data_IF_853265035377
#
_entry.id   IF_853265035377
#
_cell.length_a   1.000
_cell.length_b   1.000
_cell.length_c   1.000
_cell.angle_alpha   90.00
_cell.angle_beta   90.00
_cell.angle_gamma   90.00
#
_symmetry.space_group_name_H-M   'P 1'
#
loop_
_entity.id
_entity.type
_entity.pdbx_description
1 polymer ?
#
# COMPACT_ATOMS: atom_id res chain seq x y z
N UNK A 1 -1.06 -31.63 -13.76
CA UNK A 1 0.13 -31.84 -12.53
C UNK A 1 -0.11 -30.21 -11.95
N UNK A 2 -0.61 -30.66 -10.70
CA UNK A 2 -0.78 -29.79 -9.49
C UNK A 2 0.24 -29.51 -9.02
N UNK A 3 1.35 -28.47 -9.37
CA UNK A 3 2.60 -28.41 -8.40
C UNK A 3 2.60 -28.84 -6.76
N UNK A 4 3.23 -29.06 -6.62
CA UNK A 4 3.24 -29.55 -4.83
C UNK A 4 3.76 -28.38 -4.75
N UNK A 5 3.09 -27.69 -3.02
CA UNK A 5 3.54 -26.81 -2.54
C UNK A 5 4.51 -27.84 -1.20
N UNK A 6 5.87 -27.12 -1.82
CA UNK A 6 7.11 -27.55 -0.77
C UNK A 6 6.31 -27.47 0.62
N UNK A 7 6.51 -28.40 1.70
CA UNK A 7 6.63 -27.96 3.25
C UNK A 7 6.95 -26.78 3.28
N UNK A 8 6.76 -25.64 3.59
CA UNK A 8 7.80 -24.58 3.89
C UNK A 8 8.32 -22.84 3.33
N UNK A 9 7.72 -23.04 1.99
CA UNK A 9 7.86 -21.78 1.59
C UNK A 9 7.03 -20.85 3.07
N UNK A 10 7.88 -19.94 3.11
CA UNK A 10 7.59 -18.54 4.23
C UNK A 10 7.10 -17.68 2.92
N UNK A 11 6.37 -16.90 3.32
CA UNK A 11 5.79 -15.40 2.59
C UNK A 11 6.44 -14.27 3.40
N UNK A 12 7.11 -13.90 2.55
CA UNK A 12 7.47 -12.18 2.40
C UNK A 12 6.14 -11.54 2.44
N UNK A 13 5.47 -10.72 3.60
CA UNK A 13 4.51 -9.78 4.07
C UNK A 13 5.28 -8.31 3.77
N UNK A 14 4.25 -7.50 2.83
CA UNK A 14 4.76 -6.51 2.32
C UNK A 14 3.54 -5.48 2.32
N UNK A 15 3.62 -4.80 3.71
CA UNK A 15 3.05 -3.19 3.57
C UNK A 15 3.33 -2.38 2.89
N UNK A 16 2.40 -1.73 1.71
CA UNK A 16 3.16 -0.80 1.21
C UNK A 16 2.40 0.29 0.20
N UNK A 17 2.78 1.29 0.03
CA UNK A 17 2.43 2.13 -1.19
C UNK A 17 3.18 2.11 -2.54
N UNK A 18 3.21 2.59 -3.65
CA UNK A 18 2.99 2.88 -5.07
C UNK A 18 4.90 2.57 -5.68
N UNK A 19 5.32 2.75 -4.32
CA UNK A 19 6.81 2.67 -5.17
C UNK A 19 6.78 1.56 -4.87
N UNK A 20 6.38 0.44 -4.24
CA UNK A 20 6.69 -0.91 -4.43
C UNK A 20 6.32 -1.54 -5.27
N UNK A 21 5.56 -0.59 -6.83
CA UNK A 21 4.80 -1.63 -7.98
C UNK A 21 5.35 -0.17 -8.95
N UNK A 22 6.39 0.27 -8.22
CA UNK A 22 6.65 1.15 -9.35
C UNK A 22 8.04 0.46 -10.66
N UNK A 23 7.66 -0.08 -11.66
CA UNK A 23 9.24 0.05 -12.91
C UNK A 23 9.65 1.26 -13.87
N UNK A 24 10.37 1.01 -14.58
CA UNK A 24 11.30 1.98 -15.04
C UNK A 24 10.33 3.59 -15.72
N UNK A 25 8.94 2.74 -16.46
CA UNK A 25 7.57 3.40 -17.06
C UNK A 25 6.50 3.67 -16.19
N UNK A 26 6.72 3.40 -15.52
CA UNK A 26 4.96 3.42 -14.08
C UNK A 26 4.65 2.27 -13.56
N UNK A 27 3.60 2.63 -13.03
CA UNK A 27 3.19 1.26 -12.50
C UNK A 27 3.23 0.31 -13.08
N UNK A 28 3.66 -0.75 -12.19
CA UNK A 28 3.48 -2.50 -12.88
C UNK A 28 2.29 -2.93 -12.17
N UNK A 29 2.45 -4.33 -12.57
CA UNK A 29 1.56 -5.62 -11.68
C UNK A 29 1.97 -5.98 -10.42
N UNK A 30 1.38 -6.32 -9.70
CA UNK A 30 1.82 -7.01 -8.38
C UNK A 30 2.84 -8.16 -8.64
N UNK A 31 2.35 -8.94 -9.38
CA UNK A 31 3.18 -10.32 -9.38
C UNK A 31 4.09 -9.86 -10.60
N UNK A 32 4.74 -8.81 -11.09
CA UNK A 32 5.78 -8.37 -11.98
C UNK A 32 7.10 -8.78 -11.60
N UNK A 33 7.73 -10.17 -11.87
CA UNK A 33 8.77 -10.42 -11.58
C UNK A 33 10.33 -9.66 -11.06
N UNK A 34 10.15 -8.26 -11.62
CA UNK A 34 11.10 -7.25 -11.88
C UNK A 34 10.97 -5.86 -10.38
N UNK A 35 9.62 -6.11 -10.00
CA UNK A 35 9.81 -5.01 -8.42
C UNK A 35 10.31 -5.86 -7.29
N UNK A 36 10.78 -5.06 -6.30
CA UNK A 36 12.10 -5.25 -5.50
C UNK A 36 10.78 -6.50 -4.64
N UNK A 37 10.03 -6.55 -4.09
CA UNK A 37 9.68 -7.28 -3.36
C UNK A 37 9.24 -8.87 -4.23
N UNK A 38 9.35 -9.22 -5.17
CA UNK A 38 9.47 -9.93 -6.05
C UNK A 38 10.91 -10.84 -6.20
N UNK A 39 11.87 -10.03 -6.27
CA UNK A 39 13.32 -10.20 -6.84
C UNK A 39 13.69 -10.53 -5.16
N UNK A 40 13.02 -10.22 -4.24
CA UNK A 40 13.65 -10.52 -2.81
C UNK A 40 13.14 -12.00 -2.46
N UNK A 41 12.31 -11.67 -2.65
CA UNK A 41 11.24 -13.38 -2.41
C UNK A 41 11.71 -14.27 -3.16
N UNK A 42 11.86 -14.36 -4.70
CA UNK A 42 12.14 -14.93 -5.21
C UNK A 42 14.27 -15.88 -5.19
N UNK A 43 14.86 -14.49 -4.44
CA UNK A 43 16.39 -15.11 -3.84
C UNK A 43 15.66 -15.99 -2.36
N UNK A 44 14.83 -15.90 -1.91
CA UNK A 44 14.75 -16.33 -0.69
C UNK A 44 14.36 -17.97 -1.22
N UNK A 45 13.83 -17.72 -2.19
CA UNK A 45 12.70 -19.18 -2.45
C UNK A 45 11.19 -18.91 -1.85
N UNK A 46 10.90 -18.11 -1.44
CA UNK A 46 9.74 -17.62 -0.74
C UNK A 46 8.36 -16.97 -1.15
N UNK A 47 7.38 -17.27 -1.18
CA UNK A 47 5.99 -16.80 -1.81
C UNK A 47 6.23 -14.90 -1.24
N UNK A 48 5.41 -14.13 -2.10
CA UNK A 48 4.60 -12.81 -1.85
C UNK A 48 3.31 -12.41 -1.75
N UNK A 49 3.21 -11.43 -0.37
CA UNK A 49 1.70 -10.96 0.29
C UNK A 49 1.96 -9.39 -0.18
N UNK A 50 1.63 -9.28 -1.24
CA UNK A 50 1.77 -7.32 -1.00
C UNK A 50 0.57 -6.87 -0.83
N UNK A 51 0.46 -5.90 0.69
CA UNK A 51 -0.87 -5.17 0.87
C UNK A 51 -0.59 -3.64 0.85
N UNK A 52 -1.33 -3.00 -0.58
CA UNK A 52 -1.05 -1.59 -0.90
C UNK A 52 -1.71 -1.72 -1.96
N UNK A 53 -1.78 0.17 -2.29
CA UNK A 53 -2.24 0.69 -2.84
C UNK A 53 -1.79 1.98 -3.22
N UNK A 54 -2.24 2.50 -4.52
CA UNK A 54 -1.18 4.04 -4.91
C UNK A 54 -2.05 4.61 -4.20
N UNK A 55 -1.11 5.81 -3.16
CA UNK A 55 -1.26 6.85 -2.88
C UNK A 55 -1.78 6.43 -1.12
N UNK A 56 -1.82 5.13 -1.01
CA UNK A 56 -1.58 4.78 0.28
C UNK A 56 -0.79 5.13 1.91
N UNK A 57 -1.14 5.96 2.70
CA UNK A 57 0.00 6.77 3.68
C UNK A 57 0.04 5.44 4.95
N UNK A 58 0.95 5.85 5.87
CA UNK A 58 0.79 5.00 7.02
C UNK A 58 -0.18 4.64 7.84
N UNK A 59 -1.15 5.58 7.40
CA UNK A 59 -2.87 5.12 8.31
C UNK A 59 -3.12 4.00 7.62
N UNK A 60 -2.98 4.00 6.15
CA UNK A 60 -3.80 3.37 5.50
C UNK A 60 -3.25 2.02 5.90
N UNK A 61 -1.86 1.50 5.67
CA UNK A 61 -1.37 0.53 6.24
C UNK A 61 -1.44 0.14 7.47
N UNK A 62 -1.93 0.95 8.55
CA UNK A 62 -1.93 0.42 9.53
C UNK A 62 -3.75 0.02 9.89
N UNK A 63 -4.52 0.75 8.75
CA UNK A 63 -5.67 0.00 9.15
C UNK A 63 -5.71 -1.52 8.47
N UNK A 64 -4.90 -1.59 6.86
CA UNK A 64 -5.03 -2.89 6.35
C UNK A 64 -4.35 -3.75 7.66
N UNK A 65 -3.03 -3.53 8.27
CA UNK A 65 -2.55 -4.48 9.12
C UNK A 65 -3.48 -5.11 10.36
N UNK A 66 -4.51 -3.93 10.73
CA UNK A 66 -5.59 -4.47 11.75
C UNK A 66 -6.88 -4.75 11.48
N UNK A 67 -7.66 -5.06 10.44
CA UNK A 67 -9.02 -4.65 9.79
C UNK A 67 -8.79 -6.03 8.30
N UNK A 68 -7.65 -6.14 7.51
CA UNK A 68 -7.61 -6.96 6.04
C UNK A 68 -7.69 -8.04 6.61
N UNK A 69 -8.27 -8.66 6.38
CA UNK A 69 -8.36 -10.27 6.23
C UNK A 69 -7.20 -10.91 5.75
N UNK A 70 -7.06 -10.29 4.61
CA UNK A 70 -5.67 -10.93 3.91
C UNK A 70 -4.62 -10.56 4.66
N UNK A 71 -3.85 -9.92 5.58
CA UNK A 71 -2.80 -9.16 6.08
C UNK A 71 -2.91 -10.51 7.39
N UNK A 72 -4.26 -10.96 7.65
CA UNK A 72 -4.02 -12.33 8.90
C UNK A 72 -3.94 -13.25 8.22
N UNK A 73 -4.02 -13.82 7.43
CA UNK A 73 -4.16 -15.21 6.68
C UNK A 73 -3.09 -15.25 6.03
N UNK A 74 -2.07 -14.04 5.64
CA UNK A 74 -0.58 -14.38 5.33
C UNK A 74 0.10 -14.18 6.79
N UNK A 75 -0.14 -13.60 7.79
CA UNK A 75 0.69 -13.64 9.15
C UNK A 75 1.63 -14.57 9.48
N UNK A 76 0.19 -15.83 9.70
CA UNK A 76 0.99 -17.15 9.93
C UNK A 76 1.75 -17.87 9.40
N UNK A 77 2.05 -17.51 7.84
CA UNK A 77 2.77 -17.92 7.44
C UNK A 77 3.94 -17.20 6.52
N UNK A 78 4.16 -15.74 7.60
CA UNK A 78 5.16 -14.99 7.11
C UNK A 78 6.35 -15.47 8.04
N UNK A 79 7.52 -15.34 6.88
CA UNK A 79 8.99 -15.62 7.09
C UNK A 79 9.79 -14.16 7.47
N UNK A 80 8.75 -13.03 7.23
CA UNK A 80 9.57 -11.78 7.55
C UNK A 80 7.72 -10.75 7.01
N UNK A 81 7.91 -9.36 7.85
CA UNK A 81 7.26 -8.57 7.81
C UNK A 81 7.76 -7.63 7.20
N UNK A 82 7.32 -6.47 6.28
CA UNK A 82 8.37 -5.55 5.61
C UNK A 82 7.01 -4.37 5.46
N UNK A 83 7.47 -2.82 6.37
CA UNK A 83 6.82 -1.59 5.77
C UNK A 83 7.31 -0.87 5.40
N UNK A 84 6.79 -0.89 3.67
CA UNK A 84 7.39 -0.44 2.97
C UNK A 84 6.30 1.21 2.49
N UNK A 85 6.20 1.93 3.64
CA UNK A 85 5.20 2.83 2.84
C UNK A 85 6.01 4.00 3.60
N UNK A 86 5.18 5.43 4.08
CA UNK A 86 5.77 6.61 4.28
C UNK A 86 5.96 7.61 3.02
N UNK A 87 6.16 7.00 2.16
CA UNK A 87 6.48 7.88 0.68
C UNK A 87 5.42 8.79 0.59
N UNK A 88 4.03 8.53 0.88
CA UNK A 88 2.70 9.39 0.04
C UNK A 88 2.59 10.26 1.96
N UNK A 89 3.18 10.12 2.82
CA UNK A 89 3.24 11.11 4.12
C UNK A 89 3.35 12.06 4.12
N UNK A 90 5.27 11.77 3.36
CA UNK A 90 6.18 12.79 3.45
C UNK A 90 6.10 13.72 2.09
N UNK A 91 5.10 13.45 1.07
CA UNK A 91 5.17 14.23 -0.25
C UNK A 91 4.85 15.72 -0.10
N UNK A 92 5.27 16.67 -0.47
CA UNK A 92 4.98 18.00 0.02
C UNK A 92 3.53 18.35 -0.16
N UNK A 93 2.46 18.11 0.79
CA UNK A 93 1.03 19.19 0.68
C UNK A 93 1.10 20.73 1.47
N UNK A 94 0.40 21.26 0.34
CA UNK A 94 0.60 22.91 1.48
C UNK A 94 -0.29 22.93 2.25
N UNK A 95 -1.05 21.99 2.74
CA UNK A 95 -2.20 21.10 3.61
C UNK A 95 -1.62 20.18 4.25
N UNK A 96 -1.77 20.04 5.73
CA UNK A 96 -1.58 18.17 6.69
C UNK A 96 -2.36 17.45 6.02
N UNK A 97 -1.56 16.26 5.62
CA UNK A 97 -1.67 14.90 5.11
C UNK A 97 -3.00 14.33 6.35
N UNK A 98 -3.22 14.99 7.46
CA UNK A 98 -3.97 14.41 8.31
C UNK A 98 -5.25 14.83 7.55
N UNK A 99 -5.57 16.12 7.00
CA UNK A 99 -6.87 16.78 6.65
C UNK A 99 -7.25 15.82 5.07
N UNK A 100 -6.57 15.59 4.32
CA UNK A 100 -6.95 14.98 3.25
C UNK A 100 -7.33 13.63 4.00
N UNK A 101 -6.49 13.02 4.62
CA UNK A 101 -7.07 11.30 5.07
C UNK A 101 -8.43 11.85 5.72
N UNK A 102 -9.02 12.69 6.78
CA UNK A 102 -10.08 13.06 7.21
C UNK A 102 -11.28 13.08 6.25
N UNK A 103 -11.40 13.86 5.19
CA UNK A 103 -12.53 13.82 4.59
C UNK A 103 -13.01 12.21 4.00
N UNK A 104 -12.47 11.05 4.28
CA UNK A 104 -13.24 10.11 3.81
C UNK A 104 -14.32 9.85 5.27
N UNK A 105 -14.11 10.36 6.28
CA UNK A 105 -15.02 10.41 7.63
C UNK A 105 -15.75 10.90 7.48
N UNK A 106 -16.26 12.08 6.96
CA UNK A 106 -17.03 13.21 6.22
C UNK A 106 -18.56 11.92 5.56
N UNK A 107 -19.38 11.55 6.41
CA UNK A 107 -20.71 10.62 6.28
C UNK A 107 -21.50 11.63 5.27
N UNK A 108 -22.14 12.77 5.99
CA UNK A 108 -23.11 13.41 4.36
C UNK A 108 -21.87 13.14 3.10
N UNK A 109 -22.63 12.03 2.10
CA UNK A 109 -21.82 12.36 0.52
C UNK A 109 -21.31 13.89 -0.15
N UNK A 110 -22.96 14.97 0.03
CA UNK A 110 -22.53 15.67 -0.34
C UNK A 110 -21.38 17.22 0.68
N UNK A 111 -21.07 17.23 1.37
CA UNK A 111 -20.77 17.78 1.92
C UNK A 111 -19.01 17.08 2.17
N UNK A 112 -18.85 15.42 1.51
CA UNK A 112 -17.49 15.26 1.15
C UNK A 112 -17.19 15.66 -0.06
N UNK A 113 -17.86 15.51 -1.22
CA UNK A 113 -17.65 15.91 -2.54
C UNK A 113 -17.27 17.28 -2.29
N UNK A 114 -17.97 18.05 -1.09
CA UNK A 114 -17.47 19.74 -1.46
C UNK A 114 -16.13 19.87 -0.97
N UNK A 115 -16.37 18.98 0.54
CA UNK A 115 -15.01 19.52 1.01
C UNK A 115 -13.24 18.60 -0.13
N UNK A 116 -14.09 17.67 -0.86
CA UNK A 116 -12.45 16.89 -1.62
C UNK A 116 -12.67 18.31 -2.61
N UNK A 117 -13.65 18.79 -3.52
CA UNK A 117 -13.83 19.34 -4.34
C UNK A 117 -12.60 21.23 -3.54
N UNK A 118 -13.19 21.32 -2.82
CA UNK A 118 -12.60 22.74 -2.05
C UNK A 118 -11.18 22.53 -1.84
N UNK A 119 -10.84 21.00 -0.95
CA UNK A 119 -9.64 21.33 -1.50
C UNK A 119 -8.71 20.78 -2.31
N UNK A 120 -9.30 20.23 -3.62
CA UNK A 120 -8.71 20.67 -4.73
C UNK A 120 -8.60 21.73 -5.39
N UNK A 121 -9.16 22.74 -5.44
CA UNK A 121 -9.01 23.86 -5.47
C UNK A 121 -8.23 24.73 -5.04
N UNK A 122 -7.65 24.86 -3.55
CA UNK A 122 -6.96 25.41 -2.36
C UNK A 122 -5.90 24.98 -3.32
N UNK A 123 -5.66 23.27 -3.45
CA UNK A 123 -4.07 23.20 -3.38
C UNK A 123 -3.19 23.36 -4.43
N UNK A 124 -3.71 23.94 -5.55
CA UNK A 124 -2.68 24.39 -6.36
C UNK A 124 -2.29 25.98 -6.18
N UNK A 125 -3.38 26.55 -5.44
CA UNK A 125 -2.87 28.21 -5.29
C UNK A 125 -2.09 28.35 -4.18
N UNK A 126 -1.77 27.04 -3.38
CA UNK A 126 -0.24 27.14 -2.34
C UNK A 126 0.85 26.60 -2.57
N UNK A 127 1.03 26.25 -3.89
CA UNK A 127 2.08 25.02 -4.50
C UNK A 127 2.85 25.97 -5.08
#
# INVERSE_FOLDING_TARGET
>A
MCSEVAPGARTLLVFCDSLSYYGPTGGVPADDPRIWPNLVAAQLGWDVELIGRIGWTSRDVWWAATQDPRSWAALPRAGAVIFATSGMDSLPSPWPTALRELIRYVRPPRVRRWVRDGYGWIQPRFS
#
